data_IF_699173622632
#
_entry.id   IF_699173622632
#
_cell.length_a   1.000
_cell.length_b   1.000
_cell.length_c   1.000
_cell.angle_alpha   90.00
_cell.angle_beta   90.00
_cell.angle_gamma   90.00
#
_symmetry.space_group_name_H-M   'P 1'
#
loop_
_entity.id
_entity.type
_entity.pdbx_description
1 polymer ?
#
# COMPACT_ATOMS: atom_id res chain seq x y z
N UNK A 1 -18.67 -23.59 14.89
CA UNK A 1 -17.44 -23.60 15.40
C UNK A 1 -16.75 -24.20 14.80
N UNK A 2 -16.93 -24.27 13.42
CA UNK A 2 -16.43 -25.44 11.80
C UNK A 2 -15.61 -24.60 11.17
N UNK A 3 -16.04 -23.54 10.71
CA UNK A 3 -15.70 -22.44 9.52
C UNK A 3 -14.14 -21.50 9.87
N UNK A 4 -14.05 -21.53 10.99
CA UNK A 4 -12.48 -20.58 10.81
C UNK A 4 -11.15 -21.39 10.92
N UNK A 5 -11.64 -22.44 11.07
CA UNK A 5 -10.10 -23.39 10.52
C UNK A 5 -9.89 -23.61 9.15
N UNK A 6 -10.91 -23.70 8.45
CA UNK A 6 -10.95 -23.71 6.92
C UNK A 6 -10.55 -23.01 6.28
N UNK A 7 -11.26 -21.43 6.86
CA UNK A 7 -10.60 -20.12 6.23
C UNK A 7 -9.25 -19.54 6.78
N UNK A 8 -8.66 -19.97 7.67
CA UNK A 8 -7.33 -19.79 8.12
C UNK A 8 -6.36 -20.79 7.18
N UNK A 9 -6.26 -22.02 6.88
CA UNK A 9 -5.62 -22.82 6.53
C UNK A 9 -5.77 -22.97 4.91
N UNK A 10 -6.80 -22.49 4.18
CA UNK A 10 -6.91 -22.12 2.91
C UNK A 10 -6.07 -20.99 2.33
N UNK A 11 -6.15 -19.67 3.24
CA UNK A 11 -5.61 -18.69 3.19
C UNK A 11 -4.14 -18.71 3.01
N UNK A 12 -3.80 -19.57 3.84
CA UNK A 12 -2.04 -20.06 4.33
C UNK A 12 -1.92 -20.95 2.69
N UNK A 13 -1.95 -21.44 1.91
CA UNK A 13 -2.29 -22.10 1.17
C UNK A 13 -1.92 -21.46 0.30
N UNK A 14 -3.20 -20.48 -0.30
CA UNK A 14 -3.16 -19.18 -0.99
C UNK A 14 -2.14 -18.80 -1.54
N UNK A 15 -1.93 -18.23 -0.13
CA UNK A 15 -0.31 -17.06 0.03
C UNK A 15 1.04 -17.37 -0.29
N UNK A 16 0.82 -18.76 0.15
CA UNK A 16 1.90 -19.74 -0.75
C UNK A 16 2.35 -20.32 -1.94
N UNK A 17 1.43 -20.20 -2.27
CA UNK A 17 0.95 -20.60 -4.01
C UNK A 17 1.65 -19.18 -4.68
N UNK A 18 0.78 -17.96 -4.14
CA UNK A 18 0.88 -16.68 -4.75
C UNK A 18 2.83 -16.27 -4.41
N UNK A 19 3.30 -16.49 -3.59
CA UNK A 19 4.49 -16.03 -3.05
C UNK A 19 5.27 -16.60 -4.16
N UNK A 20 5.47 -18.31 -4.15
CA UNK A 20 6.01 -19.40 -4.84
C UNK A 20 6.30 -18.95 -6.41
N UNK A 21 5.04 -19.03 -7.16
CA UNK A 21 4.44 -18.57 -7.84
C UNK A 21 4.95 -17.14 -8.57
N UNK A 22 4.90 -15.53 -7.71
CA UNK A 22 5.59 -14.44 -8.29
C UNK A 22 7.19 -14.95 -7.96
N UNK A 23 8.05 -15.44 -7.39
CA UNK A 23 9.06 -15.67 -7.20
C UNK A 23 9.56 -16.45 -8.25
N UNK A 24 8.94 -17.41 -8.63
CA UNK A 24 9.22 -18.28 -10.06
C UNK A 24 9.42 -17.04 -10.94
N UNK A 25 8.31 -17.07 -11.43
CA UNK A 25 8.30 -15.96 -12.27
C UNK A 25 9.49 -14.74 -12.80
N UNK A 26 9.39 -13.96 -11.61
CA UNK A 26 10.91 -13.31 -11.33
C UNK A 26 12.13 -13.64 -12.10
N UNK A 27 12.10 -14.85 -11.37
CA UNK A 27 13.42 -15.45 -11.65
C UNK A 27 13.47 -16.32 -13.32
N UNK A 28 12.35 -16.44 -13.66
CA UNK A 28 12.45 -17.08 -15.06
C UNK A 28 12.09 -15.81 -16.25
N UNK A 29 11.36 -15.07 -16.08
CA UNK A 29 11.21 -13.56 -16.94
C UNK A 29 11.70 -12.49 -16.69
N UNK A 30 12.01 -12.41 -15.57
CA UNK A 30 12.94 -11.15 -14.58
C UNK A 30 11.80 -10.51 -14.05
N UNK A 31 12.45 -9.61 -13.44
CA UNK A 31 11.77 -8.38 -12.48
C UNK A 31 10.61 -7.85 -13.05
N UNK A 32 11.06 -6.93 -14.18
CA UNK A 32 9.92 -6.06 -14.65
C UNK A 32 9.20 -7.23 -15.64
N UNK A 33 9.29 -8.31 -16.21
CA UNK A 33 7.79 -8.97 -16.64
C UNK A 33 6.96 -9.52 -15.99
N UNK A 34 7.43 -10.29 -14.60
CA UNK A 34 7.29 -10.63 -13.74
C UNK A 34 6.46 -9.65 -12.73
N UNK A 35 6.66 -8.33 -12.47
CA UNK A 35 5.73 -7.12 -12.50
C UNK A 35 4.97 -6.61 -13.42
N UNK A 36 4.61 -7.05 -14.91
CA UNK A 36 3.79 -6.44 -15.59
C UNK A 36 2.46 -7.69 -15.39
N UNK A 37 3.39 -8.75 -15.61
CA UNK A 37 2.13 -10.30 -14.77
C UNK A 37 1.06 -10.20 -13.43
N UNK A 38 2.15 -9.57 -12.83
CA UNK A 38 1.63 -10.01 -11.60
C UNK A 38 0.67 -8.68 -10.45
N UNK A 39 1.39 -7.70 -11.08
CA UNK A 39 0.82 -6.59 -10.80
C UNK A 39 -0.36 -5.77 -11.58
N UNK A 40 -0.12 -5.67 -12.95
CA UNK A 40 -0.98 -4.87 -14.15
C UNK A 40 -2.20 -5.18 -13.30
N UNK A 41 -2.67 -6.67 -13.71
CA UNK A 41 -4.19 -6.95 -13.14
C UNK A 41 -4.81 -6.23 -11.82
N UNK A 42 -3.93 -6.50 -10.97
CA UNK A 42 -4.19 -5.63 -9.59
C UNK A 42 -4.22 -4.01 -9.87
N UNK A 43 -3.20 -3.65 -10.19
CA UNK A 43 -3.60 -1.76 -10.43
C UNK A 43 -4.60 -0.99 -11.18
N UNK A 44 -4.81 -1.98 -12.40
CA UNK A 44 -5.99 -1.85 -13.19
C UNK A 44 -7.39 -1.56 -12.05
N UNK A 45 -7.33 -3.03 -11.48
CA UNK A 45 -8.17 -3.50 -10.16
C UNK A 45 -8.31 -2.04 -9.41
N UNK A 46 -7.19 -2.21 -8.77
CA UNK A 46 -7.35 -0.48 -7.45
C UNK A 46 -7.80 0.48 -8.14
N UNK A 47 -7.62 1.11 -9.36
CA UNK A 47 -7.44 2.16 -9.63
C UNK A 47 -8.83 2.42 -10.07
N UNK A 48 -9.81 1.26 -11.12
CA UNK A 48 -11.12 1.16 -10.78
C UNK A 48 -12.22 1.01 -9.96
N UNK A 49 -11.46 0.43 -8.61
CA UNK A 49 -12.00 0.92 -7.13
C UNK A 49 -12.23 1.91 -6.59
N UNK A 50 -11.20 2.40 -7.05
CA UNK A 50 -11.04 4.19 -6.43
C UNK A 50 -11.69 5.10 -7.20
N UNK A 51 -12.20 4.76 -8.73
CA UNK A 51 -12.67 5.90 -8.99
C UNK A 51 -14.22 5.32 -9.03
N UNK A 52 -14.56 4.58 -8.09
CA UNK A 52 -16.06 3.64 -7.66
C UNK A 52 -16.30 3.93 -6.63
N UNK A 53 -17.33 4.51 -5.76
CA UNK A 53 -18.28 4.39 -4.27
C UNK A 53 -18.77 3.00 -3.38
N UNK A 54 -18.32 2.08 -4.36
CA UNK A 54 -18.35 0.44 -4.13
C UNK A 54 -17.88 -0.57 -4.56
N UNK A 55 -18.33 -1.69 -4.22
CA UNK A 55 -17.13 -2.50 -4.33
C UNK A 55 -15.96 -3.01 -3.51
N UNK A 56 -15.25 -4.31 -4.13
CA UNK A 56 -14.15 -4.81 -3.24
C UNK A 56 -13.53 -5.58 -4.11
N UNK A 57 -12.02 -5.97 -3.42
CA UNK A 57 -11.46 -7.34 -3.89
C UNK A 57 -12.14 -8.38 -3.86
N UNK A 58 -11.61 -9.69 -4.52
CA UNK A 58 -12.31 -10.81 -4.17
C UNK A 58 -11.57 -11.53 -2.77
N UNK A 59 -11.76 -12.55 -2.49
CA UNK A 59 -10.76 -13.31 -0.92
C UNK A 59 -9.18 -13.29 -1.48
N UNK A 60 -9.22 -13.77 -3.16
CA UNK A 60 -8.04 -14.33 -4.12
C UNK A 60 -6.91 -12.48 -3.34
N UNK A 61 -7.78 -11.89 -4.28
CA UNK A 61 -6.96 -10.14 -4.71
C UNK A 61 -6.56 -9.58 -3.68
N UNK A 62 -7.38 -10.12 -2.45
CA UNK A 62 -6.83 -9.34 -1.25
C UNK A 62 -5.23 -10.56 -0.98
N UNK A 63 -5.60 -11.29 -0.62
CA UNK A 63 -4.22 -12.26 -0.23
C UNK A 63 -3.44 -12.09 -1.41
N UNK A 64 -3.34 -11.92 -2.55
CA UNK A 64 -2.64 -11.53 -3.60
C UNK A 64 -2.21 -10.43 -3.47
N UNK A 65 -2.26 -9.39 -3.12
CA UNK A 65 -2.02 -7.68 -2.32
C UNK A 65 -1.26 -8.01 -1.79
N UNK A 66 -2.00 -8.61 -0.45
CA UNK A 66 -0.96 -8.58 1.11
C UNK A 66 0.21 -9.05 0.66
N UNK A 67 0.56 -10.55 0.29
CA UNK A 67 1.91 -11.13 -0.10
C UNK A 67 2.57 -10.08 -1.51
N UNK A 68 2.22 -9.70 -2.00
CA UNK A 68 3.07 -8.69 -3.37
C UNK A 68 3.62 -7.52 -2.39
N UNK A 69 3.13 -7.25 -1.94
CA UNK A 69 3.07 -5.78 -0.87
C UNK A 69 3.93 -6.31 -0.17
N UNK A 70 4.59 -7.25 0.35
CA UNK A 70 5.35 -7.85 1.42
C UNK A 70 6.69 -8.68 0.60
N UNK A 71 6.37 -8.99 -0.52
CA UNK A 71 7.75 -8.92 -1.29
C UNK A 71 7.92 -8.29 -2.51
N UNK A 72 7.84 -6.95 -2.72
CA UNK A 72 7.71 -6.32 -3.47
C UNK A 72 7.05 -4.35 -3.06
N UNK A 73 8.44 -4.23 -2.31
CA UNK A 73 7.90 -2.55 -1.98
C UNK A 73 7.42 -1.71 -2.96
N UNK A 74 7.75 -1.52 -3.99
CA UNK A 74 7.33 -1.14 -5.24
C UNK A 74 6.29 -0.84 -5.54
N UNK A 75 5.52 -1.92 -5.65
CA UNK A 75 4.12 -2.06 -5.53
C UNK A 75 3.44 -1.62 -4.49
N UNK A 76 3.66 -1.84 -2.92
CA UNK A 76 3.09 -0.94 -1.98
C UNK A 76 3.45 0.49 -2.25
N UNK A 77 4.10 0.84 -3.18
CA UNK A 77 4.39 2.43 -3.11
C UNK A 77 3.65 3.16 -3.83
N UNK A 78 3.73 2.06 -5.38
CA UNK A 78 2.76 2.49 -6.14
C UNK A 78 1.05 2.58 -5.70
N UNK A 79 1.06 1.80 -5.08
CA UNK A 79 -0.76 1.47 -4.41
C UNK A 79 -1.12 2.93 -3.59
N UNK A 80 -0.27 3.48 -2.96
CA UNK A 80 0.12 4.39 -1.58
C UNK A 80 0.39 5.87 -2.95
N UNK A 81 1.16 5.87 -3.94
CA UNK A 81 0.61 7.18 -4.64
C UNK A 81 -0.81 7.23 -5.39
N UNK A 82 -0.89 5.78 -6.07
CA UNK A 82 -2.32 6.11 -6.78
C UNK A 82 -3.37 5.95 -5.68
N UNK A 83 -3.03 6.25 -4.44
CA UNK A 83 -4.28 6.69 -3.67
C UNK A 83 -4.62 7.86 -3.23
N UNK A 84 -3.23 8.66 -3.68
CA UNK A 84 -3.37 9.87 -2.63
C UNK A 84 -3.56 11.22 -4.19
N UNK A 85 -3.00 10.79 -5.37
CA UNK A 85 -3.89 11.26 -7.27
C UNK A 85 -4.11 10.15 -7.61
N UNK A 86 -4.85 10.74 -8.80
CA UNK A 86 -5.06 9.98 -10.05
C UNK A 86 -3.51 9.70 -10.58
N UNK A 87 -3.51 8.81 -11.16
CA UNK A 87 -2.04 8.49 -11.56
C UNK A 87 -2.11 7.98 -13.40
N UNK A 88 -1.57 8.50 -14.61
CA UNK A 88 -1.34 7.62 -15.65
C UNK A 88 -0.77 6.53 -15.59
N UNK A 89 -1.85 5.26 -16.52
CA UNK A 89 -1.25 4.12 -16.24
C UNK A 89 0.15 4.42 -16.57
N UNK A 90 0.87 4.71 -18.04
CA UNK A 90 1.88 4.90 -18.03
C UNK A 90 3.07 4.95 -16.53
N UNK A 91 2.87 6.19 -16.28
CA UNK A 91 3.19 6.90 -14.73
C UNK A 91 3.60 5.49 -13.68
N UNK A 92 2.23 4.64 -13.59
CA UNK A 92 2.01 3.66 -12.41
C UNK A 92 2.77 2.69 -12.65
N UNK A 93 2.94 2.13 -14.15
CA UNK A 93 3.40 0.92 -14.16
C UNK A 93 5.12 1.07 -14.48
N UNK A 94 5.42 2.44 -14.58
CA UNK A 94 7.19 2.70 -14.70
C UNK A 94 7.61 2.46 -12.90
N UNK A 95 6.33 2.99 -11.77
CA UNK A 95 6.50 2.89 -10.47
C UNK A 95 6.87 1.29 -10.09
N UNK A 96 6.43 0.85 -10.30
CA UNK A 96 6.41 -1.01 -9.87
C UNK A 96 7.10 -2.13 -10.96
N UNK A 97 7.08 -1.30 -12.12
CA UNK A 97 8.45 -2.38 -13.07
C UNK A 97 9.50 -1.85 -13.33
N UNK A 98 9.62 -0.23 -13.22
CA UNK A 98 10.88 0.20 -13.13
C UNK A 98 11.41 0.72 -11.34
N UNK A 99 11.40 0.14 -10.95
CA UNK A 99 11.75 1.10 -9.23
C UNK A 99 12.90 1.70 -8.95
N UNK A 100 14.28 1.39 -9.77
CA UNK A 100 15.22 1.47 -9.70
C UNK A 100 15.90 2.52 -10.81
N UNK A 101 14.90 3.22 -11.65
CA UNK A 101 14.95 4.31 -12.58
C UNK A 101 15.10 5.21 -11.94
N UNK A 102 16.03 6.48 -12.32
CA UNK A 102 15.76 7.80 -11.73
C UNK A 102 14.68 8.85 -12.04
N UNK A 103 13.70 8.06 -13.06
CA UNK A 103 12.26 8.79 -13.50
C UNK A 103 11.55 7.90 -12.06
N UNK A 104 11.54 7.02 -11.96
CA UNK A 104 10.86 6.27 -11.00
C UNK A 104 11.19 7.12 -9.28
N UNK A 105 12.46 7.33 -9.08
CA UNK A 105 13.12 7.92 -7.96
C UNK A 105 12.48 8.79 -7.99
N UNK A 106 12.91 10.00 -8.63
CA UNK A 106 12.24 11.46 -9.06
C UNK A 106 11.10 11.63 -8.73
N UNK A 107 10.28 10.58 -9.10
CA UNK A 107 8.45 10.67 -8.54
C UNK A 107 8.04 10.46 -7.40
N UNK A 108 8.84 9.38 -6.59
CA UNK A 108 8.50 9.27 -5.31
C UNK A 108 9.06 10.38 -4.29
N UNK A 109 10.09 10.82 -4.44
CA UNK A 109 10.95 12.11 -3.82
C UNK A 109 10.04 13.32 -4.10
N UNK A 110 9.41 13.11 -5.01
CA UNK A 110 8.82 14.91 -4.97
C UNK A 110 7.51 14.72 -4.67
N UNK A 111 6.85 13.16 -4.70
CA UNK A 111 5.28 13.26 -3.54
C UNK A 111 5.38 12.82 -1.76
N UNK A 112 6.96 12.39 -1.58
CA UNK A 112 7.22 12.38 -0.49
C UNK A 112 7.35 14.07 -0.05
N UNK A 113 8.37 14.48 -0.54
CA UNK A 113 8.60 16.27 -0.70
C UNK A 113 7.20 16.74 -0.29
N UNK A 114 6.18 16.66 -1.20
CA UNK A 114 4.79 17.66 -1.44
C UNK A 114 4.41 17.29 0.21
N UNK A 115 4.13 16.09 0.34
CA UNK A 115 3.44 15.52 1.89
C UNK A 115 4.47 16.29 2.83
N UNK A 116 5.59 15.98 3.16
CA UNK A 116 6.01 16.48 4.22
C UNK A 116 6.67 18.23 4.29
N UNK A 117 6.30 18.77 3.09
CA UNK A 117 6.99 20.33 2.89
C UNK A 117 6.14 21.72 1.82
N UNK A 118 5.40 20.86 1.43
CA UNK A 118 4.60 21.69 0.29
C UNK A 118 2.86 21.84 0.97
N UNK A 119 2.67 23.25 1.71
CA UNK A 119 1.37 23.65 2.33
C UNK A 119 0.67 23.77 1.40
N UNK A 120 0.67 23.79 -0.32
CA UNK A 120 0.12 23.86 -1.34
C UNK A 120 -0.42 22.85 -1.71
N UNK A 121 0.43 21.59 -1.42
CA UNK A 121 -0.51 20.40 -2.14
C UNK A 121 -1.56 19.80 -1.38
N UNK A 122 -2.70 18.95 -1.94
CA UNK A 122 -4.06 18.59 -1.84
C UNK A 122 -4.15 17.34 -2.28
N UNK A 123 -4.04 16.51 -1.69
CA UNK A 123 -4.15 14.98 -1.56
C UNK A 123 -5.58 14.76 -1.87
N UNK A 124 -5.73 13.87 -2.81
CA UNK A 124 -7.47 13.25 -2.69
C UNK A 124 -7.69 12.62 -1.77
N UNK A 125 -8.55 13.12 -0.89
CA UNK A 125 -8.97 13.06 0.42
C UNK A 125 -10.00 11.53 -0.04
N UNK A 126 -10.96 11.61 -0.84
CA UNK A 126 -11.80 10.69 -1.01
C UNK A 126 -11.40 9.32 -1.58
N UNK A 127 -10.27 9.58 -2.42
CA UNK A 127 -9.67 8.34 -2.97
C UNK A 127 -8.83 7.40 -2.02
N UNK A 128 -8.04 8.32 -0.88
CA UNK A 128 -7.18 8.22 0.34
C UNK A 128 -8.16 7.20 1.53
N UNK A 129 -9.70 7.82 1.63
CA UNK A 129 -10.16 7.32 2.24
C UNK A 129 -10.78 6.03 1.69
N UNK A 130 -10.84 5.91 0.21
CA UNK A 130 -11.38 4.44 -0.25
C UNK A 130 -10.29 3.64 -0.71
N UNK A 131 -9.15 4.09 -0.75
CA UNK A 131 -8.17 3.30 -0.25
C UNK A 131 -7.66 2.50 0.41
N UNK A 132 -7.91 3.18 1.91
CA UNK A 132 -7.71 3.13 3.21
C UNK A 132 -8.72 1.68 3.78
N UNK A 133 -10.05 2.49 3.35
CA UNK A 133 -11.23 0.90 3.41
C UNK A 133 -10.35 -0.56 2.83
N UNK A 134 -10.36 -0.40 1.44
CA UNK A 134 -9.72 -1.52 0.64
C UNK A 134 -8.53 -2.24 1.58
N UNK A 135 -7.68 -1.31 2.25
CA UNK A 135 -6.88 -2.16 2.41
C UNK A 135 -6.76 -2.66 3.84
N UNK A 136 -7.80 -1.87 4.57
CA UNK A 136 -8.17 -2.31 6.07
C UNK A 136 -8.84 -4.09 5.63
N UNK A 137 -9.65 -4.02 4.15
CA UNK A 137 -10.01 -5.70 4.22
C UNK A 137 -9.04 -6.69 3.57
N UNK A 138 -8.07 -6.31 3.10
CA UNK A 138 -6.01 -6.55 2.50
C UNK A 138 -5.75 -7.15 3.83
N UNK A 139 -5.75 -6.13 4.64
CA UNK A 139 -5.30 -6.47 6.45
C UNK A 139 -5.88 -7.28 7.11
N UNK A 140 -7.42 -7.77 7.13
CA UNK A 140 -8.28 -8.26 7.29
C UNK A 140 -8.09 -9.68 6.89
N UNK A 141 -7.80 -9.85 5.93
CA UNK A 141 -7.93 -11.49 5.23
C UNK A 141 -6.22 -11.85 5.10
N UNK A 142 -5.54 -11.04 5.19
CA UNK A 142 -4.20 -11.61 4.88
C UNK A 142 -3.31 -12.43 6.15
N UNK A 143 -3.03 -13.37 5.61
CA UNK A 143 -1.98 -14.39 6.79
C UNK A 143 -1.58 -13.36 7.56
N UNK A 144 -1.09 -14.07 8.47
CA UNK A 144 -0.04 -13.47 9.90
C UNK A 144 1.12 -12.67 9.31
N UNK A 145 2.24 -13.45 8.51
CA UNK A 145 3.25 -12.82 7.40
C UNK A 145 3.16 -11.71 6.58
N UNK A 146 1.77 -11.44 5.96
CA UNK A 146 1.87 -10.64 4.69
C UNK A 146 0.63 -9.56 5.45
N UNK A 147 0.64 -9.51 7.16
CA UNK A 147 -0.26 -7.82 7.19
C UNK A 147 0.79 -6.95 7.59
N UNK A 148 1.71 -6.73 7.73
CA UNK A 148 2.58 -5.36 8.08
C UNK A 148 2.44 -4.77 6.89
N UNK A 149 2.69 -4.97 5.65
CA UNK A 149 3.07 -4.04 5.06
C UNK A 149 1.72 -3.52 4.21
N UNK A 150 0.34 -3.93 4.14
CA UNK A 150 -0.71 -3.35 4.58
C UNK A 150 -1.27 -2.89 5.24
N UNK A 151 -0.75 -3.03 6.16
CA UNK A 151 -1.28 -2.06 7.77
C UNK A 151 -0.72 -0.73 7.67
N UNK A 152 0.97 -1.11 7.33
CA UNK A 152 1.71 0.35 6.91
C UNK A 152 1.09 1.03 6.19
N UNK A 153 1.10 1.07 5.13
CA UNK A 153 0.25 1.59 4.10
C UNK A 153 -1.13 2.60 4.38
N UNK A 154 -1.83 1.83 5.54
CA UNK A 154 -3.11 2.32 5.68
C UNK A 154 -2.97 3.26 6.80
N UNK A 155 -1.48 2.76 7.91
CA UNK A 155 -1.03 3.91 8.97
C UNK A 155 -0.61 5.26 7.68
N UNK A 156 -0.03 5.17 6.55
CA UNK A 156 0.74 6.33 5.95
C UNK A 156 -0.68 7.13 5.08
N UNK A 157 -1.78 6.14 4.94
CA UNK A 157 -2.71 6.97 4.35
C UNK A 157 -3.71 8.00 5.26
N UNK A 158 -3.86 7.03 6.74
CA UNK A 158 -4.03 7.81 8.03
C UNK A 158 -3.64 9.24 8.32
N UNK A 159 -2.64 9.34 8.19
CA UNK A 159 -1.44 10.42 8.26
C UNK A 159 -1.40 11.47 7.25
N UNK A 160 -1.55 11.31 5.86
CA UNK A 160 -1.68 11.81 5.12
C UNK A 160 -3.17 12.51 5.37
N UNK A 161 -4.03 11.71 5.99
CA UNK A 161 -5.31 12.25 6.22
C UNK A 161 -5.69 12.86 7.40
N UNK A 162 -4.39 13.44 8.02
CA UNK A 162 -4.46 14.15 9.62
C UNK A 162 -5.50 13.50 10.71
N UNK A 163 -4.88 11.99 10.65
CA UNK A 163 -5.51 11.23 11.44
C UNK A 163 -4.21 10.63 12.27
N UNK A 164 -3.71 11.17 13.03
CA UNK A 164 -2.39 11.26 13.54
C UNK A 164 -2.40 9.88 15.19
N UNK A 165 -3.29 10.12 15.64
CA UNK A 165 -3.65 9.24 16.30
C UNK A 165 -3.67 7.69 15.89
N UNK A 166 -4.54 7.82 14.75
CA UNK A 166 -5.59 6.78 13.81
C UNK A 166 -4.06 6.07 13.51
N UNK A 167 -3.04 7.06 12.52
CA UNK A 167 -1.70 6.49 12.15
C UNK A 167 -1.08 6.01 12.82
N UNK A 168 -0.76 6.50 13.75
CA UNK A 168 0.40 5.79 15.01
C UNK A 168 -0.01 4.67 15.58
N UNK A 169 -1.23 4.40 15.54
CA UNK A 169 -1.86 2.75 16.28
C UNK A 169 -1.97 1.82 15.23
N UNK A 170 -1.99 2.33 14.05
CA UNK A 170 -1.73 1.31 12.90
C UNK A 170 -0.06 0.73 12.65
N UNK A 171 0.61 2.18 12.52
CA UNK A 171 1.93 1.68 12.68
C UNK A 171 2.53 0.96 13.97
N UNK A 172 2.44 1.41 15.16
CA UNK A 172 2.30 0.25 16.36
C UNK A 172 2.21 -1.34 16.03
N UNK A 173 0.97 -1.22 15.63
CA UNK A 173 0.56 -2.47 15.15
C UNK A 173 1.35 -3.51 13.80
N UNK A 174 1.43 -2.27 12.70
CA UNK A 174 2.30 -2.98 11.98
C UNK A 174 3.85 -3.51 12.38
N UNK A 175 4.30 -2.42 12.95
CA UNK A 175 5.98 -3.16 13.91
C UNK A 175 5.82 -4.11 14.54
N UNK A 176 4.25 -4.66 15.62
CA UNK A 176 4.22 -5.55 16.29
C UNK A 176 4.40 -6.90 15.34
N UNK A 177 4.39 -6.87 14.29
CA UNK A 177 3.93 -7.72 13.05
C UNK A 177 5.32 -8.41 12.19
N UNK A 178 6.39 -6.75 12.16
CA UNK A 178 7.27 -7.07 11.45
C UNK A 178 8.17 -5.73 11.75
N UNK A 179 9.23 -6.11 12.90
CA UNK A 179 9.87 -4.71 13.33
C UNK A 179 10.81 -4.09 12.78
N UNK A 180 10.88 -4.56 11.26
CA UNK A 180 11.91 -3.55 10.18
C UNK A 180 10.67 -3.07 9.09
N UNK A 181 9.61 -2.90 9.68
CA UNK A 181 8.60 -2.10 8.71
C UNK A 181 8.91 -0.92 8.62
N UNK A 182 9.68 -0.66 7.36
CA UNK A 182 10.18 0.67 7.51
C UNK A 182 9.37 2.22 7.30
N UNK A 183 8.09 1.54 6.51
CA UNK A 183 6.71 2.87 6.44
C UNK A 183 6.04 2.81 7.68
N UNK A 184 6.07 2.05 8.51
CA UNK A 184 5.49 1.92 10.08
C UNK A 184 6.69 2.80 10.40
N UNK A 185 7.71 2.73 10.80
CA UNK A 185 8.79 2.90 11.47
C UNK A 185 8.71 4.68 11.01
N UNK A 186 8.81 5.23 10.32
CA UNK A 186 8.71 6.32 9.30
C UNK A 186 7.41 7.04 10.15
N UNK A 187 6.12 6.66 9.80
CA UNK A 187 4.71 7.20 10.34
C UNK A 187 4.88 7.19 11.68
N UNK A 188 5.27 6.01 12.49
CA UNK A 188 5.20 6.92 13.86
C UNK A 188 6.59 7.58 14.36
N UNK A 189 7.75 7.55 14.03
CA UNK A 189 8.32 8.76 14.20
C UNK A 189 7.61 10.25 13.72
N UNK A 190 7.25 10.30 12.43
CA UNK A 190 6.43 11.64 12.08
C UNK A 190 5.32 11.71 13.31
N UNK A 191 4.55 10.97 13.69
CA UNK A 191 3.94 11.09 15.17
C UNK A 191 4.34 11.35 16.42
N UNK A 192 5.30 10.95 16.63
CA UNK A 192 5.66 11.17 18.45
C UNK A 192 6.27 12.57 18.04
N UNK A 193 7.15 13.25 16.76
CA UNK A 193 7.68 14.48 16.65
C UNK A 193 6.74 15.55 16.02
N UNK A 194 5.63 15.14 16.38
CA UNK A 194 4.22 15.70 15.87
C UNK A 194 3.89 16.79 14.44
N UNK A 195 4.89 15.84 13.56
CA UNK A 195 4.81 16.05 12.14
C UNK A 195 3.79 15.56 11.69
N UNK A 196 2.82 16.71 10.71
CA UNK A 196 1.81 16.47 10.35
C UNK A 196 2.17 16.79 8.42
N UNK A 197 0.83 16.37 7.97
CA UNK A 197 1.45 16.56 6.02
C UNK A 197 1.55 18.25 6.14
N UNK A 198 2.09 18.59 5.24
CA UNK A 198 2.15 20.13 5.09
C UNK A 198 1.28 20.89 4.85
N UNK A 199 0.04 19.87 3.95
CA UNK A 199 -1.25 20.33 3.67
C UNK A 199 -2.15 20.85 4.74
N UNK A 200 -1.80 20.75 5.92
CA UNK A 200 -2.85 20.51 7.35
C UNK A 200 -2.11 22.05 7.74
N UNK A 201 -1.69 22.73 7.44
CA UNK A 201 -0.66 23.89 7.90
C UNK A 201 -1.90 25.17 7.34
N UNK A 202 -2.19 24.82 6.54
CA UNK A 202 -3.01 25.97 5.65
C UNK A 202 -4.38 26.22 6.46
N UNK A 203 -5.06 25.09 7.51
CA UNK A 203 -6.19 25.31 7.75
C UNK A 203 -5.94 25.65 9.79
N UNK A 204 -4.51 26.45 9.77
CA UNK A 204 -4.78 27.15 10.71
C UNK A 204 -4.51 28.94 10.93
N UNK A 205 -4.91 29.10 9.45
CA UNK A 205 -5.30 30.58 9.59
C UNK A 205 -6.46 30.90 8.87
#
# INVERSE_FOLDING_TARGET
MNDMVDTRTTGTGLAKRVRDGFLQDRRELGPAEAADKWFAPLMDRWNGLLSRDEGGFSHEERVTLAVLMTECLSMRDALILASLREMGGGELHMLYAQPHSMESAAVVMRELSRAFKDAAYQPDTRRGERATALLESVTADAPDGYKAQPMASCAYLLWMADRSTAAAVRALKALALDDDCSLASLVLAASEHGIRPAWTERRRH
#
